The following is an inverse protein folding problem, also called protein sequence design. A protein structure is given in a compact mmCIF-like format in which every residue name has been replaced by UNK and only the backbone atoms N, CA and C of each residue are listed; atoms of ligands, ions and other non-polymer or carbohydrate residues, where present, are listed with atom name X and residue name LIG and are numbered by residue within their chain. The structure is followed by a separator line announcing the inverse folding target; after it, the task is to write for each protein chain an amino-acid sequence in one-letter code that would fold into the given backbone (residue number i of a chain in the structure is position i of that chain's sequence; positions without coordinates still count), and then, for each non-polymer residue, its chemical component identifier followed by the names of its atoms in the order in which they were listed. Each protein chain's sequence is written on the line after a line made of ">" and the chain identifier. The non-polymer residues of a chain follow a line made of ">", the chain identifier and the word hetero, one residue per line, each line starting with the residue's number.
data_IF_450323543542
#
_entry.id   IF_450323543542
#
_cell.length_a   1.000
_cell.length_b   1.000
_cell.length_c   1.000
_cell.angle_alpha   90.00
_cell.angle_beta   90.00
_cell.angle_gamma   90.00
#
_symmetry.space_group_name_H-M   'P 1'
#
loop_
_entity.id
_entity.type
_entity.pdbx_description
1 polymer ?
#
# COMPACT_ATOMS: atom_id res chain seq x y z
N UNK A 1 -30.61 -2.16 -2.07
CA UNK A 1 -30.91 -2.16 -3.53
C UNK A 1 -29.30 -2.35 -3.80
N UNK A 2 -29.38 -3.86 -5.02
CA UNK A 2 -28.12 -4.68 -5.11
C UNK A 2 -27.38 -3.76 -6.41
N UNK A 3 -25.92 -3.65 -6.49
CA UNK A 3 -25.31 -2.62 -6.76
C UNK A 3 -24.87 -3.91 -8.20
N UNK A 4 -25.77 -3.80 -9.23
CA UNK A 4 -25.45 -4.47 -10.30
C UNK A 4 -23.94 -4.49 -11.23
N UNK A 5 -23.03 -5.14 -10.38
CA UNK A 5 -21.82 -5.78 -11.44
C UNK A 5 -21.54 -5.62 -12.83
N UNK A 6 -21.89 -4.70 -13.70
CA UNK A 6 -22.03 -4.53 -15.14
C UNK A 6 -20.69 -6.02 -15.50
N UNK A 7 -21.27 -6.92 -16.28
CA UNK A 7 -20.65 -8.05 -17.04
C UNK A 7 -19.61 -6.72 -17.89
N UNK A 8 -17.82 -6.92 -18.22
CA UNK A 8 -17.37 -6.56 -19.05
C UNK A 8 -16.96 -7.85 -20.21
N UNK A 9 -17.00 -7.67 -21.11
CA UNK A 9 -16.46 -8.52 -22.64
C UNK A 9 -14.63 -8.40 -22.39
N UNK A 10 -14.27 -9.31 -22.59
CA UNK A 10 -12.82 -10.59 -23.13
C UNK A 10 -12.50 -9.33 -24.24
N UNK A 11 -11.96 -8.33 -24.35
CA UNK A 11 -10.82 -7.66 -24.98
C UNK A 11 -10.14 -7.13 -24.00
N UNK A 12 -8.44 -7.32 -24.57
CA UNK A 12 -7.83 -6.97 -24.18
C UNK A 12 -7.13 -5.02 -23.99
N UNK A 13 -8.37 -4.76 -23.67
CA UNK A 13 -7.71 -3.21 -22.69
C UNK A 13 -6.40 -3.37 -21.77
N UNK A 14 -5.76 -2.54 -21.67
CA UNK A 14 -4.90 -2.73 -20.50
C UNK A 14 -5.51 -1.09 -19.80
N UNK A 15 -6.76 -2.25 -19.11
CA UNK A 15 -6.89 -1.17 -17.45
C UNK A 15 -5.99 -0.69 -17.07
N UNK A 16 -6.02 0.54 -16.83
CA UNK A 16 -5.00 1.40 -15.50
C UNK A 16 -5.88 1.07 -14.60
N UNK A 17 -5.09 1.30 -13.25
CA UNK A 17 -6.08 1.36 -12.10
C UNK A 17 -6.79 2.88 -11.61
N UNK A 18 -7.57 2.76 -11.07
CA UNK A 18 -8.54 4.28 -10.78
C UNK A 18 -7.41 4.35 -9.39
N UNK A 19 -6.83 6.03 -9.57
CA UNK A 19 -6.05 6.32 -8.39
C UNK A 19 -6.93 7.39 -7.43
N UNK A 20 -6.96 7.11 -5.90
CA UNK A 20 -7.00 8.04 -5.38
C UNK A 20 -5.86 8.67 -4.18
N UNK A 21 -5.95 9.86 -4.72
CA UNK A 21 -4.69 10.58 -3.42
C UNK A 21 -5.53 10.67 -1.97
N UNK A 22 -5.48 10.13 -0.86
CA UNK A 22 -5.96 10.54 -0.10
C UNK A 22 -5.16 10.99 1.36
N UNK A 23 -5.07 12.08 1.37
CA UNK A 23 -4.29 12.72 2.44
C UNK A 23 -4.63 14.03 3.50
N UNK A 24 -3.92 14.06 4.67
CA UNK A 24 -3.90 15.30 5.62
C UNK A 24 -2.92 16.88 5.43
N UNK A 25 -3.37 17.19 4.78
CA UNK A 25 -2.09 18.22 4.52
C UNK A 25 -2.88 19.46 5.56
N UNK A 26 -1.77 20.44 6.11
CA UNK A 26 -2.11 21.57 6.82
C UNK A 26 -2.55 22.20 5.64
N UNK A 27 -3.53 23.52 6.15
CA UNK A 27 -3.59 24.92 4.95
C UNK A 27 -2.39 25.25 4.59
N UNK A 28 -1.35 25.55 4.93
CA UNK A 28 -0.15 25.74 4.30
C UNK A 28 0.48 24.60 3.03
N UNK A 29 0.24 23.42 3.25
CA UNK A 29 0.45 22.94 2.11
C UNK A 29 1.17 21.49 2.84
N UNK A 30 2.01 21.23 3.81
CA UNK A 30 2.42 20.75 5.27
C UNK A 30 1.97 19.35 4.62
N UNK A 31 2.81 18.48 4.90
CA UNK A 31 2.10 16.82 5.40
C UNK A 31 3.30 15.80 6.20
N UNK A 32 4.11 16.79 6.40
CA UNK A 32 4.98 16.29 7.85
C UNK A 32 4.12 16.75 9.24
N UNK A 33 3.43 15.92 9.81
CA UNK A 33 2.61 15.45 11.48
C UNK A 33 3.41 15.92 12.66
N UNK A 34 4.86 15.47 12.54
CA UNK A 34 5.71 15.53 13.89
C UNK A 34 5.47 16.58 15.04
N UNK A 35 5.38 17.45 14.65
CA UNK A 35 4.96 18.76 14.93
C UNK A 35 3.64 19.26 15.79
N UNK A 36 2.40 18.59 14.85
CA UNK A 36 1.07 19.08 14.61
C UNK A 36 0.38 18.77 15.98
N UNK A 37 -0.32 19.63 16.68
CA UNK A 37 -1.23 19.48 17.58
C UNK A 37 -2.57 18.85 16.93
N UNK A 38 -2.79 17.71 16.73
CA UNK A 38 -3.85 17.18 16.32
C UNK A 38 -5.09 17.14 16.71
N UNK A 39 -6.57 17.73 16.50
CA UNK A 39 -7.71 17.66 16.92
C UNK A 39 -7.85 16.12 17.21
N UNK A 40 -8.22 15.91 18.39
CA UNK A 40 -9.09 14.82 18.58
C UNK A 40 -9.93 14.39 17.66
N UNK A 41 -9.73 13.04 17.43
CA UNK A 41 -10.75 12.34 16.55
C UNK A 41 -10.43 12.52 14.73
N UNK A 42 -9.28 13.14 14.67
CA UNK A 42 -8.98 13.55 13.05
C UNK A 42 -8.58 12.08 12.80
N UNK A 43 -7.73 11.22 13.22
CA UNK A 43 -7.27 10.08 12.76
C UNK A 43 -7.97 8.89 12.31
N UNK A 44 -9.33 8.91 13.60
CA UNK A 44 -10.57 8.05 13.20
C UNK A 44 -11.09 8.48 11.70
N UNK A 45 -11.17 10.06 11.88
CA UNK A 45 -12.09 10.88 10.62
C UNK A 45 -11.43 10.51 9.48
N UNK A 46 -9.61 10.67 9.38
CA UNK A 46 -9.10 10.21 8.08
C UNK A 46 -9.40 8.58 7.82
N UNK A 47 -9.13 7.66 8.58
CA UNK A 47 -9.93 6.06 8.64
C UNK A 47 -10.95 5.92 8.09
N UNK A 48 -11.94 6.24 8.50
CA UNK A 48 -13.29 6.53 7.74
C UNK A 48 -13.04 6.79 6.66
N UNK A 49 -12.81 7.68 6.24
CA UNK A 49 -12.81 8.32 4.89
C UNK A 49 -11.85 7.39 4.49
N UNK A 50 -10.83 6.90 4.23
CA UNK A 50 -10.23 5.67 3.78
C UNK A 50 -11.16 4.50 3.57
N UNK A 51 -11.86 4.08 4.50
CA UNK A 51 -12.63 3.03 4.27
C UNK A 51 -13.96 3.31 3.58
N UNK A 52 -13.94 4.32 3.05
CA UNK A 52 -15.34 4.93 2.40
C UNK A 52 -14.93 4.37 0.85
N UNK A 53 -14.03 4.50 0.50
CA UNK A 53 -13.56 3.78 -0.81
C UNK A 53 -13.34 2.64 -1.68
N UNK A 54 -14.01 1.94 -0.39
CA UNK A 54 -13.61 0.22 -0.85
C UNK A 54 -12.59 -0.29 -1.73
N UNK A 55 -11.39 0.19 -1.72
CA UNK A 55 -10.48 0.48 -2.42
C UNK A 55 -9.75 -1.29 -1.90
N UNK A 56 -9.39 -2.21 -3.60
CA UNK A 56 -8.47 -2.97 -3.85
C UNK A 56 -7.28 -3.00 -3.36
N UNK A 57 -6.50 -1.92 -3.07
CA UNK A 57 -5.13 -1.91 -2.27
C UNK A 57 -4.85 -0.29 -2.04
N UNK A 58 -3.98 -0.26 -1.41
CA UNK A 58 -3.62 1.22 -1.00
C UNK A 58 -1.70 1.00 -1.37
N UNK A 59 -1.46 2.01 -1.46
CA UNK A 59 -0.01 2.36 -1.62
C UNK A 59 0.48 3.72 -0.94
N UNK A 60 1.65 3.18 -0.79
CA UNK A 60 2.96 4.40 0.25
C UNK A 60 4.39 4.20 -0.10
N UNK A 61 5.24 4.97 0.01
CA UNK A 61 6.43 4.96 0.25
C UNK A 61 6.81 4.28 1.49
N UNK A 62 8.63 3.99 0.78
CA UNK A 62 9.02 2.67 1.70
C UNK A 62 9.37 3.26 3.62
N UNK A 63 9.37 4.95 3.27
CA UNK A 63 9.66 5.45 5.03
C UNK A 63 8.66 4.86 5.78
N UNK A 64 7.28 5.34 4.88
CA UNK A 64 6.22 5.40 5.85
C UNK A 64 5.79 3.41 5.62
N UNK A 65 6.24 3.10 4.91
CA UNK A 65 6.38 1.22 4.80
C UNK A 65 6.74 0.65 6.46
N UNK A 66 8.02 1.41 6.73
CA UNK A 66 9.06 0.57 7.70
C UNK A 66 8.37 0.38 9.03
N UNK A 67 7.53 0.76 9.73
CA UNK A 67 7.16 0.34 10.77
C UNK A 67 5.79 -1.15 10.30
N UNK A 68 5.85 -1.38 9.47
CA UNK A 68 4.94 -2.23 8.80
C UNK A 68 6.04 -4.07 8.66
N UNK A 69 6.74 -3.21 7.79
CA UNK A 69 7.44 -4.43 7.10
C UNK A 69 8.74 -5.14 8.33
N UNK A 70 9.04 -4.74 9.45
CA UNK A 70 9.63 -5.59 10.23
C UNK A 70 11.20 -5.01 10.11
N UNK A 71 11.78 -6.28 10.72
CA UNK A 71 13.30 -5.93 10.92
C UNK A 71 14.51 -7.37 10.44
N UNK A 72 13.39 -8.02 9.51
CA UNK A 72 14.17 -9.34 9.04
C UNK A 72 15.61 -9.30 8.60
N UNK A 73 16.09 -10.35 8.99
CA UNK A 73 17.73 -10.41 8.73
C UNK A 73 17.76 -10.68 7.29
N UNK A 74 19.34 -10.05 6.39
CA UNK A 74 19.09 -10.25 5.14
C UNK A 74 20.17 -11.47 5.03
N UNK A 75 19.78 -12.42 4.04
CA UNK A 75 20.40 -13.66 3.91
C UNK A 75 21.69 -13.17 3.82
N UNK A 76 22.85 -13.69 4.07
CA UNK A 76 24.53 -13.94 3.77
C UNK A 76 24.86 -13.64 2.11
N UNK A 77 25.86 -12.99 2.06
CA UNK A 77 25.59 -12.72 0.71
C UNK A 77 26.21 -13.39 -0.67
N UNK A 78 26.72 -15.01 0.04
CA UNK A 78 27.26 -15.70 -0.43
C UNK A 78 25.87 -16.97 -0.59
N UNK A 79 24.86 -16.84 -0.34
CA UNK A 79 23.78 -17.48 -0.56
C UNK A 79 22.27 -16.41 -1.08
N UNK A 80 22.91 -15.39 -1.92
CA UNK A 80 22.13 -14.58 -2.79
C UNK A 80 21.88 -15.09 -3.94
N UNK A 81 20.75 -16.16 -3.81
CA UNK A 81 20.68 -16.72 -5.65
C UNK A 81 20.48 -15.53 -6.57
N UNK A 82 20.45 -15.19 -7.38
CA UNK A 82 20.46 -14.42 -8.61
C UNK A 82 19.39 -14.90 -8.70
N UNK A 83 18.48 -13.66 -8.22
CA UNK A 83 17.11 -14.03 -8.96
C UNK A 83 16.20 -13.05 -10.00
N UNK A 84 16.02 -13.78 -10.73
CA UNK A 84 15.28 -13.32 -12.13
C UNK A 84 14.62 -11.81 -12.17
N UNK A 85 14.50 -10.90 -13.11
CA UNK A 85 14.47 -9.28 -13.15
C UNK A 85 12.54 -9.67 -14.19
N UNK A 86 12.01 -10.99 -13.37
CA UNK A 86 10.30 -11.11 -13.48
C UNK A 86 9.62 -10.84 -12.50
N UNK A 87 8.29 -10.47 -12.72
CA UNK A 87 7.46 -10.26 -11.87
C UNK A 87 6.93 -11.60 -11.59
N UNK A 88 6.93 -11.62 -9.78
CA UNK A 88 6.64 -12.80 -9.10
C UNK A 88 5.35 -12.34 -8.10
N UNK A 89 4.69 -13.33 -8.19
CA UNK A 89 3.03 -12.92 -7.58
C UNK A 89 2.83 -14.54 -6.83
N UNK A 90 2.89 -14.33 -5.13
CA UNK A 90 2.77 -15.05 -4.71
C UNK A 90 1.86 -15.44 -4.44
N UNK A 91 0.61 -14.39 -4.10
CA UNK A 91 -0.63 -14.83 -4.10
C UNK A 91 -1.71 -13.70 -4.88
N UNK A 92 -2.66 -13.62 -5.53
CA UNK A 92 -3.68 -13.56 -6.27
C UNK A 92 -4.75 -13.04 -5.83
N UNK A 93 -5.52 -13.64 -4.51
CA UNK A 93 -6.48 -13.92 -4.29
C UNK A 93 -6.59 -13.40 -3.18
N UNK A 94 -6.00 -12.22 -2.62
CA UNK A 94 -6.03 -11.40 -1.46
C UNK A 94 -7.03 -10.52 -1.26
N UNK A 95 -8.21 -10.37 -0.06
CA UNK A 95 -8.32 -8.96 -0.08
C UNK A 95 -8.31 -8.11 -0.69
N UNK A 96 -7.11 -7.30 0.23
CA UNK A 96 -6.15 -6.40 -0.27
C UNK A 96 -4.88 -6.39 -0.42
N UNK A 97 -4.75 -5.47 -1.22
CA UNK A 97 -2.94 -5.72 -1.18
C UNK A 97 -2.59 -4.27 -0.18
N UNK A 98 -1.01 -4.46 0.17
CA UNK A 98 -0.31 -3.27 0.57
C UNK A 98 0.54 -3.22 -0.80
N UNK A 99 0.80 -1.99 -0.58
CA UNK A 99 2.00 -1.60 -1.83
C UNK A 99 3.00 -0.74 -1.62
N UNK A 100 4.15 -0.93 -1.63
CA UNK A 100 5.55 -0.80 -1.04
C UNK A 100 5.92 -0.03 -2.10
N UNK A 101 6.54 1.54 -2.62
CA UNK A 101 7.37 1.57 -3.41
C UNK A 101 8.64 1.72 -2.77
N UNK A 102 9.79 0.94 -3.04
CA UNK A 102 10.91 0.62 -2.52
C UNK A 102 12.03 0.14 -3.64
N UNK A 103 12.48 1.28 -4.11
CA UNK A 103 12.94 1.01 -5.59
C UNK A 103 14.40 0.32 -5.80
N UNK A 104 14.79 0.67 -4.12
CA UNK A 104 15.88 0.66 -3.39
C UNK A 104 16.18 -1.12 -3.25
N UNK A 105 15.23 -1.90 -2.56
CA UNK A 105 14.96 -2.89 -1.94
C UNK A 105 15.67 -2.98 -0.61
N UNK A 106 14.96 -1.62 -0.13
CA UNK A 106 15.56 -1.10 1.63
C UNK A 106 14.82 -2.21 2.75
N UNK A 107 12.99 -2.28 2.41
CA UNK A 107 12.52 -2.85 3.47
C UNK A 107 13.44 -4.52 3.76
N UNK A 108 12.76 -4.70 4.70
CA UNK A 108 12.52 -5.83 5.05
C UNK A 108 11.54 -6.39 6.08
N UNK A 109 10.88 -7.61 4.82
CA UNK A 109 9.99 -8.20 5.21
C UNK A 109 10.51 -9.70 6.07
N UNK A 110 9.27 -9.30 7.26
CA UNK A 110 9.26 -10.55 7.83
C UNK A 110 7.89 -11.89 7.78
N UNK A 111 7.17 -10.97 7.43
CA UNK A 111 5.94 -11.34 7.08
C UNK A 111 5.27 -11.15 5.34
N UNK A 112 4.75 -12.01 4.64
CA UNK A 112 3.65 -11.24 3.29
C UNK A 112 2.48 -11.21 3.94
N UNK A 113 2.26 -10.79 4.97
CA UNK A 113 0.60 -10.12 5.44
C UNK A 113 1.12 -8.82 6.27
N UNK A 114 0.30 -7.81 6.82
CA UNK A 114 -0.05 -6.88 6.74
C UNK A 114 -1.04 -6.80 7.98
N UNK A 115 -1.08 -7.39 9.02
CA UNK A 115 -1.80 -6.77 10.39
C UNK A 115 -2.55 -5.47 10.61
N UNK A 116 -3.79 -5.01 10.12
CA UNK A 116 -3.83 -3.66 10.77
C UNK A 116 -5.03 -3.62 12.13
#
# INVERSE_FOLDING_TARGET
>A
MPSSRADSPAGGSTRRPYVICHMVPSVDGRIVTDSWRLPSGLVAEYERTAASFDADAWIIGRISMEPYAGNAALPARSERTRIPRIDFVARSDAPSYAIAIDPGGKLRWESGSIDE
#
